data_IF_673365245141
#
_entry.id   IF_673365245141
#
_cell.length_a   1.000
_cell.length_b   1.000
_cell.length_c   1.000
_cell.angle_alpha   90.00
_cell.angle_beta   90.00
_cell.angle_gamma   90.00
#
_symmetry.space_group_name_H-M   'P 1'
#
loop_
_entity.id
_entity.type
_entity.pdbx_description
1 polymer ?
#
# COMPACT_ATOMS: atom_id res chain seq x y z
N UNK A 1 -36.50 -67.32 -5.11
CA UNK A 1 -36.06 -65.76 -5.76
C UNK A 1 -36.49 -64.74 -4.79
N UNK A 2 -35.48 -64.31 -4.12
CA UNK A 2 -35.54 -62.86 -3.17
C UNK A 2 -34.63 -61.73 -3.65
N UNK A 3 -35.56 -60.84 -4.44
CA UNK A 3 -34.98 -59.85 -4.57
C UNK A 3 -34.33 -58.70 -3.93
N UNK A 4 -33.17 -58.28 -3.79
CA UNK A 4 -32.89 -57.77 -2.89
C UNK A 4 -32.54 -55.86 -3.04
N UNK A 5 -33.55 -55.21 -3.24
CA UNK A 5 -33.86 -53.96 -3.33
C UNK A 5 -32.33 -53.16 -2.65
N UNK A 6 -31.32 -52.38 -3.12
CA UNK A 6 -30.16 -52.12 -2.53
C UNK A 6 -30.63 -50.22 -2.43
N UNK A 7 -30.60 -50.14 -1.05
CA UNK A 7 -31.03 -48.34 -1.52
C UNK A 7 -29.93 -47.37 -1.45
N UNK A 8 -29.04 -46.77 -2.42
CA UNK A 8 -27.89 -46.68 -2.76
C UNK A 8 -27.93 -44.37 -1.87
N UNK A 9 -27.16 -44.63 -0.40
CA UNK A 9 -27.43 -43.86 0.19
C UNK A 9 -26.55 -42.68 -0.89
N UNK A 10 -26.84 -41.77 -1.26
CA UNK A 10 -25.72 -40.67 -1.87
C UNK A 10 -25.72 -39.11 -0.91
N UNK A 11 -24.60 -39.13 -0.02
CA UNK A 11 -23.92 -38.62 0.39
C UNK A 11 -23.42 -36.90 0.33
N UNK A 12 -24.52 -35.73 0.64
CA UNK A 12 -24.08 -34.53 -0.26
C UNK A 12 -23.12 -34.14 1.07
N UNK A 13 -21.96 -33.95 0.77
CA UNK A 13 -21.12 -33.32 1.58
C UNK A 13 -20.76 -31.67 1.17
N UNK A 14 -21.35 -30.75 2.06
CA UNK A 14 -21.16 -29.40 1.87
C UNK A 14 -19.94 -28.72 1.86
N UNK A 15 -19.32 -28.29 0.63
CA UNK A 15 -18.05 -28.38 0.31
C UNK A 15 -18.44 -26.79 0.58
N UNK A 16 -17.41 -26.94 1.59
CA UNK A 16 -17.00 -25.36 2.66
C UNK A 16 -15.96 -24.60 1.75
N UNK A 17 -16.54 -23.56 1.13
CA UNK A 17 -16.04 -22.58 0.65
C UNK A 17 -15.21 -21.54 1.35
N UNK A 18 -14.17 -21.96 1.68
CA UNK A 18 -13.33 -21.17 2.24
C UNK A 18 -12.71 -19.70 1.99
N UNK A 19 -13.55 -19.28 2.11
CA UNK A 19 -13.16 -17.78 2.19
C UNK A 19 -11.32 -17.17 2.51
N UNK A 20 -10.91 -17.40 0.97
CA UNK A 20 -9.37 -16.64 1.21
C UNK A 20 -8.96 -15.08 2.00
N UNK A 21 -8.43 -15.20 3.43
CA UNK A 21 -8.56 -14.42 4.33
C UNK A 21 -7.47 -13.87 3.64
N UNK A 22 -7.30 -12.71 3.09
CA UNK A 22 -6.45 -11.76 2.35
C UNK A 22 -4.81 -12.17 3.40
N UNK A 23 -3.90 -12.79 2.94
CA UNK A 23 -2.75 -13.39 4.15
C UNK A 23 -1.89 -12.33 3.84
N UNK A 24 -1.64 -11.28 4.50
CA UNK A 24 -0.33 -10.36 4.31
C UNK A 24 0.98 -11.33 4.62
N UNK A 25 2.30 -11.35 4.44
CA UNK A 25 3.70 -12.03 4.84
C UNK A 25 3.63 -11.58 6.31
N UNK A 26 3.61 -12.64 6.81
CA UNK A 26 4.26 -11.92 8.33
C UNK A 26 5.94 -11.42 8.65
N UNK A 27 6.85 -11.92 7.48
CA UNK A 27 8.11 -11.84 7.58
C UNK A 27 8.44 -10.84 6.02
N UNK A 28 9.64 -10.11 5.85
CA UNK A 28 9.84 -9.43 5.40
C UNK A 28 8.77 -8.48 4.32
N UNK A 29 7.91 -8.13 5.74
CA UNK A 29 6.47 -7.05 4.61
C UNK A 29 7.08 -5.64 4.45
N UNK A 30 7.82 -5.20 4.98
CA UNK A 30 8.33 -4.18 4.21
C UNK A 30 9.05 -4.12 2.64
N UNK A 31 9.24 -5.19 2.83
CA UNK A 31 10.19 -5.63 1.14
C UNK A 31 8.68 -6.49 0.26
N UNK A 32 8.09 -6.74 0.45
CA UNK A 32 7.05 -7.26 0.42
C UNK A 32 6.08 -6.11 -0.17
N UNK A 33 5.71 -4.96 0.69
CA UNK A 33 5.58 -4.16 0.13
C UNK A 33 6.04 -3.21 -0.97
N UNK A 34 6.77 -2.57 -0.85
CA UNK A 34 7.52 -2.50 -2.11
C UNK A 34 7.54 -2.73 -2.94
N UNK A 35 7.61 -3.86 -3.22
CA UNK A 35 7.92 -4.84 -4.64
C UNK A 35 6.18 -4.93 -4.99
N UNK A 36 5.25 -4.84 -4.00
CA UNK A 36 3.72 -5.09 -4.51
C UNK A 36 2.86 -3.28 -4.39
N UNK A 37 3.75 -2.63 -4.11
CA UNK A 37 2.98 -1.17 -3.66
C UNK A 37 2.86 -0.42 -5.33
N UNK A 38 2.01 -0.43 -5.96
CA UNK A 38 0.91 0.40 -7.05
C UNK A 38 1.61 1.88 -6.51
N UNK A 39 2.63 2.28 -7.40
CA UNK A 39 3.49 3.64 -6.70
C UNK A 39 2.89 5.04 -7.69
N UNK A 40 1.69 4.37 -8.54
CA UNK A 40 0.84 5.34 -9.05
C UNK A 40 -0.17 5.79 -8.63
N UNK A 41 -0.97 4.58 -7.25
CA UNK A 41 -1.47 5.19 -6.39
C UNK A 41 -1.33 6.05 -4.86
N UNK A 42 -0.37 6.58 -5.49
CA UNK A 42 0.40 7.32 -4.05
C UNK A 42 -0.61 8.72 -4.61
N UNK A 43 0.09 9.57 -3.43
CA UNK A 43 -0.79 10.79 -3.46
C UNK A 43 0.25 12.21 -4.51
N UNK A 44 0.10 12.91 -5.07
CA UNK A 44 0.81 13.77 -6.26
C UNK A 44 2.17 13.71 -5.80
N UNK A 45 2.14 14.63 -4.58
CA UNK A 45 3.71 14.97 -4.42
C UNK A 45 4.61 13.38 -3.62
N UNK A 46 4.17 12.12 -3.49
CA UNK A 46 5.09 11.43 -3.38
C UNK A 46 5.24 10.41 -4.34
N UNK A 47 4.03 10.74 -5.67
CA UNK A 47 4.08 9.82 -7.12
C UNK A 47 5.51 10.10 -7.78
N UNK A 48 5.96 9.06 -8.23
CA UNK A 48 7.05 8.83 -9.40
C UNK A 48 6.74 9.62 -10.66
N UNK A 49 7.60 10.44 -11.43
CA UNK A 49 6.50 11.00 -12.53
C UNK A 49 6.24 9.93 -14.07
N UNK A 50 5.13 10.24 -14.10
CA UNK A 50 4.17 8.97 -14.52
C UNK A 50 5.18 8.59 -15.99
N UNK A 51 5.25 6.93 -16.27
CA UNK A 51 6.03 6.27 -17.38
C UNK A 51 5.03 5.25 -17.58
N UNK A 52 4.93 5.64 -18.73
CA UNK A 52 4.17 4.12 -19.57
C UNK A 52 4.13 2.78 -19.32
N UNK A 53 3.13 2.46 -18.54
CA UNK A 53 3.26 0.86 -18.18
C UNK A 53 3.96 0.46 -16.85
N UNK A 54 4.52 1.44 -16.21
CA UNK A 54 5.17 1.19 -15.35
C UNK A 54 4.70 1.87 -13.98
N UNK A 55 4.49 0.59 -13.09
CA UNK A 55 3.21 1.11 -11.98
C UNK A 55 4.20 0.74 -10.38
N UNK A 56 4.86 -0.25 -10.76
CA UNK A 56 6.04 -0.75 -9.20
C UNK A 56 7.03 0.47 -8.88
N UNK A 57 7.77 0.55 -7.69
CA UNK A 57 9.10 1.31 -7.80
C UNK A 57 10.07 0.79 -8.04
N UNK A 58 10.17 -0.96 -8.45
CA UNK A 58 11.06 -1.51 -9.18
C UNK A 58 10.74 -1.15 -11.32
N UNK A 59 9.78 -0.41 -11.19
CA UNK A 59 9.30 -0.45 -13.14
C UNK A 59 10.08 0.77 -13.10
N UNK A 60 10.13 2.36 -12.41
CA UNK A 60 10.75 2.79 -12.36
C UNK A 60 12.35 2.82 -11.79
N UNK A 61 13.08 1.69 -11.84
CA UNK A 61 13.97 1.61 -11.44
C UNK A 61 14.49 1.94 -10.24
N UNK A 62 13.86 2.14 -9.33
CA UNK A 62 14.50 2.56 -7.69
C UNK A 62 15.04 1.30 -7.05
N UNK A 63 15.74 1.44 -6.63
CA UNK A 63 16.79 0.08 -5.99
C UNK A 63 15.99 0.23 -4.39
N UNK A 64 15.85 -1.11 -3.84
CA UNK A 64 15.51 -1.55 -2.56
C UNK A 64 16.90 -2.29 -1.71
N UNK A 65 16.54 -1.16 -0.45
CA UNK A 65 17.27 -1.89 0.81
C UNK A 65 16.95 -2.08 2.07
N UNK A 66 17.05 -3.04 2.00
CA UNK A 66 16.23 -3.68 3.74
C UNK A 66 16.96 -3.04 4.34
N UNK A 67 16.25 -2.66 5.40
CA UNK A 67 16.92 -1.82 6.95
C UNK A 67 16.50 -2.87 7.91
N UNK A 68 15.58 -3.52 7.68
CA UNK A 68 14.39 -4.29 8.90
C UNK A 68 13.61 -5.49 8.33
N UNK A 69 12.90 -6.18 8.73
CA UNK A 69 11.61 -6.62 8.34
C UNK A 69 10.34 -5.89 7.92
N UNK A 70 10.77 -4.90 8.65
CA UNK A 70 9.37 -3.79 8.80
C UNK A 70 9.65 -2.64 8.37
N UNK A 71 11.06 -2.14 7.43
CA UNK A 71 11.53 -1.03 7.37
C UNK A 71 12.30 -1.32 5.95
N UNK A 72 12.17 -0.43 4.66
CA UNK A 72 12.97 -0.61 3.69
C UNK A 72 13.16 0.71 3.13
N UNK A 73 14.49 0.98 2.38
CA UNK A 73 14.68 2.23 1.67
C UNK A 73 14.87 1.64 0.34
N UNK A 74 13.98 3.15 -0.47
CA UNK A 74 13.81 2.75 -1.89
C UNK A 74 14.88 4.22 -2.28
N UNK A 75 15.57 3.77 -3.11
CA UNK A 75 16.46 4.91 -3.59
C UNK A 75 16.12 5.11 -5.01
N UNK A 76 16.11 6.41 -5.69
CA UNK A 76 15.63 6.52 -6.78
C UNK A 76 16.49 6.45 -7.85
N UNK A 77 16.79 5.72 -9.09
CA UNK A 77 17.95 4.84 -10.06
C UNK A 77 19.46 6.40 -10.25
N UNK A 78 19.03 7.63 -10.46
CA UNK A 78 20.25 8.73 -9.93
C UNK A 78 20.20 9.37 -9.08
N UNK A 79 20.06 8.89 -8.17
CA UNK A 79 20.26 9.16 -6.72
C UNK A 79 19.43 10.78 -6.09
N UNK A 80 19.94 11.36 -5.29
CA UNK A 80 18.71 12.20 -4.67
C UNK A 80 17.56 12.34 -4.44
N UNK A 81 17.04 11.15 -4.59
CA UNK A 81 15.45 10.98 -3.11
C UNK A 81 15.75 9.44 -3.25
N UNK A 82 15.62 9.70 -1.73
CA UNK A 82 15.37 8.47 -0.75
C UNK A 82 13.57 8.21 -0.59
N UNK A 83 13.01 7.10 0.04
CA UNK A 83 11.88 7.16 0.41
C UNK A 83 12.16 5.50 1.47
N UNK A 84 11.86 6.01 2.78
CA UNK A 84 11.59 5.17 3.71
C UNK A 84 10.67 5.00 4.03
N UNK A 85 10.33 3.12 3.90
CA UNK A 85 8.65 2.96 4.02
C UNK A 85 8.88 2.03 5.78
N UNK A 86 8.52 2.36 6.39
CA UNK A 86 8.02 1.95 7.70
C UNK A 86 6.90 1.07 7.92
N UNK A 87 6.25 -0.31 8.18
CA UNK A 87 5.54 -0.93 8.64
C UNK A 87 4.58 -0.15 10.01
N UNK A 88 3.88 0.07 10.28
CA UNK A 88 2.99 -0.08 11.34
C UNK A 88 2.61 -0.80 11.87
N UNK A 89 1.51 -1.32 11.29
CA UNK A 89 0.04 -2.05 11.66
C UNK A 89 -0.37 -2.65 10.40
N UNK A 90 -0.66 -3.80 10.70
CA UNK A 90 -1.28 -4.92 9.66
C UNK A 90 -2.66 -5.41 10.19
N UNK A 91 -4.09 -5.42 9.64
CA UNK A 91 -5.00 -5.51 10.06
C UNK A 91 -5.79 -5.83 9.01
N UNK A 92 -6.98 -6.38 9.24
CA UNK A 92 -8.18 -6.45 7.91
C UNK A 92 -8.40 -5.68 7.00
N UNK A 93 -8.12 -4.48 7.30
CA UNK A 93 -8.50 -3.27 6.22
C UNK A 93 -7.05 -3.46 5.62
N UNK A 94 -6.01 -3.71 5.67
CA UNK A 94 -4.83 -3.58 5.30
C UNK A 94 -3.51 -3.69 6.12
N UNK A 95 -2.48 -3.10 5.27
CA UNK A 95 -1.08 -2.45 6.07
C UNK A 95 -1.10 -0.96 6.04
N UNK A 96 -1.23 -0.42 7.45
CA UNK A 96 -0.49 0.96 7.95
C UNK A 96 0.96 0.94 7.56
N UNK A 97 1.31 2.05 6.93
CA UNK A 97 2.52 2.12 6.50
C UNK A 97 2.69 3.58 6.27
N UNK A 98 4.05 4.18 7.51
CA UNK A 98 4.78 5.13 7.24
C UNK A 98 5.69 5.92 5.71
N UNK A 99 5.17 6.30 5.22
CA UNK A 99 5.71 6.65 3.95
C UNK A 99 6.66 7.93 3.91
N UNK A 100 8.12 8.04 4.34
CA UNK A 100 9.02 8.82 4.68
C UNK A 100 9.88 9.46 3.58
N UNK A 101 9.80 10.73 2.61
CA UNK A 101 10.29 10.97 1.78
C UNK A 101 10.67 12.55 0.87
N UNK A 102 11.16 12.68 0.03
CA UNK A 102 11.17 14.16 -0.24
C UNK A 102 9.66 14.73 -1.28
N UNK A 103 9.68 15.58 -1.35
CA UNK A 103 8.69 15.78 -2.45
C UNK A 103 9.20 15.82 -3.71
N UNK A 104 8.52 15.15 -4.47
CA UNK A 104 9.19 14.84 -5.81
C UNK A 104 8.71 16.14 -7.05
N UNK A 105 7.98 16.88 -6.24
CA UNK A 105 7.91 18.03 -6.98
C UNK A 105 7.98 19.46 -6.56
N UNK A 106 8.53 19.58 -5.32
CA UNK A 106 8.79 21.21 -4.54
C UNK A 106 9.98 21.31 -4.02
N UNK A 107 10.98 20.77 -4.66
CA UNK A 107 12.05 21.58 -4.47
C UNK A 107 12.74 20.32 -3.09
N UNK A 108 12.52 19.39 -2.57
CA UNK A 108 13.33 18.92 -2.10
C UNK A 108 12.68 18.73 -0.36
N UNK A 109 11.48 19.34 -0.61
CA UNK A 109 10.75 19.13 0.95
C UNK A 109 10.33 18.11 1.23
N UNK A 110 10.95 17.79 2.53
CA UNK A 110 10.65 16.30 3.30
C UNK A 110 8.84 15.78 3.70
N UNK A 111 8.70 15.07 3.36
CA UNK A 111 7.00 14.43 3.49
C UNK A 111 6.67 13.26 3.92
N UNK A 112 6.24 13.48 5.03
CA UNK A 112 6.37 12.22 6.24
C UNK A 112 4.33 12.12 5.85
N UNK A 113 3.78 10.73 5.91
CA UNK A 113 2.26 10.65 5.75
C UNK A 113 2.11 8.99 6.15
N UNK A 114 0.78 8.96 6.79
CA UNK A 114 0.56 7.67 6.99
C UNK A 114 -0.32 7.09 5.86
N UNK A 115 0.35 5.91 5.48
CA UNK A 115 -0.77 5.44 4.05
C UNK A 115 -1.42 4.09 4.92
N UNK A 116 -2.75 4.02 4.33
CA UNK A 116 -3.33 2.89 4.36
C UNK A 116 -3.23 2.14 2.63
N UNK A 117 -2.02 0.40 2.64
CA UNK A 117 -2.21 -0.24 1.15
C UNK A 117 -2.93 -1.30 1.95
N UNK A 118 -3.95 -1.39 0.53
CA UNK A 118 -4.73 -2.77 0.67
C UNK A 118 -4.58 -3.31 -1.07
N UNK A 119 -4.42 -4.58 -0.82
CA UNK A 119 -4.92 -5.72 -1.89
C UNK A 119 -5.51 -5.75 -2.71
N UNK A 120 -5.72 -5.20 -3.94
CA UNK A 120 -6.82 -5.00 -4.58
C UNK A 120 -6.83 -6.24 -5.59
N UNK A 121 -8.54 -7.22 -5.94
CA UNK A 121 -8.43 -8.29 -6.34
C UNK A 121 -8.03 -7.68 -7.99
N UNK A 122 -7.19 -8.78 -8.55
CA UNK A 122 -7.02 -9.05 -9.80
C UNK A 122 -5.37 -8.58 -10.36
N UNK A 123 -4.85 -7.84 -10.00
CA UNK A 123 -3.35 -7.75 -10.45
C UNK A 123 -2.38 -8.10 -8.97
N UNK A 124 -2.93 -8.28 -7.97
CA UNK A 124 -1.82 -8.42 -6.90
C UNK A 124 -1.01 -7.48 -6.83
N UNK A 125 -1.58 -6.22 -6.66
CA UNK A 125 -0.75 -5.15 -6.27
C UNK A 125 -1.61 -4.26 -4.89
N UNK A 126 -0.63 -3.72 -4.06
CA UNK A 126 -1.17 -3.04 -2.96
C UNK A 126 -1.44 -1.60 -3.54
N UNK A 127 -2.44 -0.87 -3.61
CA UNK A 127 -3.59 0.07 -3.43
C UNK A 127 -2.90 1.55 -2.42
N UNK A 128 -2.07 2.34 -2.32
CA UNK A 128 -1.77 3.52 -1.16
C UNK A 128 -2.89 4.43 -1.49
N UNK A 129 -3.18 4.77 -0.06
CA UNK A 129 -4.08 5.98 0.10
C UNK A 129 -3.56 6.83 1.44
N UNK A 130 -3.92 7.96 1.58
CA UNK A 130 -3.71 8.60 2.69
C UNK A 130 -4.18 8.18 3.71
N UNK A 131 -4.22 8.14 4.85
CA UNK A 131 -4.87 7.58 6.16
C UNK A 131 -5.24 8.76 7.36
N UNK A 132 -6.10 9.00 7.51
CA UNK A 132 -5.98 9.96 8.95
C UNK A 132 -5.51 9.11 10.43
N UNK A 133 -5.53 8.19 10.39
CA UNK A 133 -4.89 7.41 11.51
C UNK A 133 -3.50 7.97 12.06
N UNK A 134 -3.47 8.42 13.62
CA UNK A 134 -2.56 8.46 14.07
C UNK A 134 -1.73 7.36 14.83
N UNK A 135 -0.42 7.61 14.43
CA UNK A 135 0.45 7.24 14.95
C UNK A 135 2.13 7.41 15.49
N UNK A 136 2.24 6.99 16.81
CA UNK A 136 3.51 7.88 17.44
C UNK A 136 4.56 7.95 16.63
N UNK A 137 5.01 7.04 15.92
CA UNK A 137 6.11 6.77 15.06
C UNK A 137 6.17 7.69 13.95
N UNK A 138 5.17 8.10 13.65
CA UNK A 138 4.85 8.33 12.11
C UNK A 138 3.71 10.23 12.18
N UNK A 139 4.67 11.36 12.65
CA UNK A 139 3.73 12.46 12.43
C UNK A 139 3.38 13.06 10.86
N UNK A 140 2.66 13.86 11.04
CA UNK A 140 2.67 14.25 9.53
C UNK A 140 3.29 15.21 9.18
N UNK A 141 4.10 15.47 8.08
CA UNK A 141 5.18 16.33 8.07
C UNK A 141 5.02 16.59 6.49
N UNK A 142 5.42 18.08 6.19
CA UNK A 142 5.13 18.74 4.93
C UNK A 142 3.54 18.40 4.10
N UNK A 143 3.48 19.12 3.09
CA UNK A 143 2.60 18.89 2.23
C UNK A 143 1.54 19.78 2.76
N UNK A 144 1.75 21.07 2.96
CA UNK A 144 1.06 21.93 3.14
C UNK A 144 -0.81 21.78 1.86
N UNK A 145 -1.84 21.73 2.53
CA UNK A 145 -3.32 21.86 1.67
C UNK A 145 -2.86 23.65 1.71
N UNK A 146 -2.88 23.01 0.03
CA UNK A 146 -2.85 24.57 -1.08
C UNK A 146 -4.44 24.71 -1.03
N UNK A 147 -5.51 24.05 -0.89
CA UNK A 147 -7.11 24.07 -0.92
C UNK A 147 -7.84 24.39 0.15
N UNK A 148 -7.22 25.39 0.94
CA UNK A 148 -7.88 26.20 2.07
C UNK A 148 -8.21 27.32 1.27
N UNK A 149 -9.05 27.78 0.23
CA UNK A 149 -9.60 28.11 -1.17
C UNK A 149 -10.55 29.51 0.19
N UNK A 150 -9.92 29.92 0.74
CA UNK A 150 -10.61 31.45 1.77
C UNK A 150 -11.50 32.04 1.09
N UNK A 151 -12.37 31.47 0.65
CA UNK A 151 -13.51 32.17 0.49
C UNK A 151 -14.00 34.02 1.29
N UNK A 152 -12.79 34.64 1.31
CA UNK A 152 -13.24 35.87 1.46
C UNK A 152 -14.28 36.54 0.58
N UNK A 153 -15.20 36.31 0.78
CA UNK A 153 -16.82 37.40 0.94
C UNK A 153 -16.35 38.46 1.74
N UNK A 154 -15.55 39.35 1.18
CA UNK A 154 -16.07 40.83 1.46
C UNK A 154 -16.58 41.33 0.84
N UNK A 155 -17.62 41.52 1.93
CA UNK A 155 -19.29 42.47 1.85
C UNK A 155 -18.89 43.96 2.61
N UNK A 156 -19.11 44.76 1.31
CA UNK A 156 -18.53 46.24 1.36
C UNK A 156 -20.21 46.55 -0.02
#
# INVERSE_FOLDING_TARGET
>A
MKTMCGVLLLVWMPVAVAKSEKAYPKEKVAEFVVQKLDATSLPLAMRPKRGKGKKTFGDYGYLTRKLGDREALVEAPQGGSQITISVLEENKSGIYVCFNGDAQKQGGSQIQRVLLLTLRNGNGLLKGRESWKEFDGCPVIGGADSDAATDSYGGG
#
